data_IF_550752377849
#
_entry.id   IF_550752377849
#
_cell.length_a   1.000
_cell.length_b   1.000
_cell.length_c   1.000
_cell.angle_alpha   90.00
_cell.angle_beta   90.00
_cell.angle_gamma   90.00
#
_symmetry.space_group_name_H-M   'P 1'
#
loop_
_entity.id
_entity.type
_entity.pdbx_description
1 polymer ?
#
# COMPACT_ATOMS: atom_id res chain seq x y z
N UNK A 1 -7.65 7.45 20.54
CA UNK A 1 -6.37 7.94 19.48
C UNK A 1 -5.25 7.17 19.91
N UNK A 2 -4.26 6.46 19.16
CA UNK A 2 -3.09 5.69 19.56
C UNK A 2 -2.13 7.10 19.69
N UNK A 3 -1.36 6.63 21.45
CA UNK A 3 -0.01 7.70 21.71
C UNK A 3 0.78 7.63 21.35
N UNK A 4 1.40 5.77 21.75
CA UNK A 4 2.84 5.25 21.11
C UNK A 4 2.57 3.80 20.79
N UNK A 5 3.68 3.16 20.39
CA UNK A 5 3.87 2.10 19.97
C UNK A 5 5.27 1.90 20.54
N UNK A 6 5.70 0.90 21.73
CA UNK A 6 7.26 0.82 21.76
C UNK A 6 8.29 1.81 21.90
N UNK A 7 7.67 3.01 22.40
CA UNK A 7 8.31 4.24 22.59
C UNK A 7 8.26 5.06 21.55
N UNK A 8 7.85 4.71 20.03
CA UNK A 8 7.57 5.54 19.18
C UNK A 8 6.33 6.25 19.53
N UNK A 9 6.17 7.34 19.56
CA UNK A 9 5.12 8.27 19.32
C UNK A 9 4.04 8.85 18.33
N UNK A 10 2.81 9.14 18.47
CA UNK A 10 1.94 9.39 17.69
C UNK A 10 1.45 10.83 17.30
N UNK A 11 1.71 11.21 16.49
CA UNK A 11 1.32 13.02 16.53
C UNK A 11 -0.25 12.67 15.51
N UNK A 12 -1.47 13.31 16.09
CA UNK A 12 -2.71 13.63 15.54
C UNK A 12 -2.46 15.04 15.03
N UNK A 13 -3.97 15.56 14.02
CA UNK A 13 -4.57 17.06 13.69
C UNK A 13 -6.03 16.74 14.71
N UNK A 14 -7.17 17.95 14.36
CA UNK A 14 -8.07 18.19 15.08
C UNK A 14 -9.48 17.02 14.69
N UNK A 15 -9.23 16.51 13.78
CA UNK A 15 -10.03 15.56 12.42
C UNK A 15 -9.47 14.42 13.11
N UNK A 16 -8.19 13.78 13.39
CA UNK A 16 -7.77 12.62 14.13
C UNK A 16 -7.08 11.88 13.09
N UNK A 17 -6.77 12.26 11.84
CA UNK A 17 -5.40 11.97 11.12
C UNK A 17 -4.19 11.91 11.68
N UNK A 18 -3.70 10.95 11.71
CA UNK A 18 -1.97 10.71 12.22
C UNK A 18 -1.10 11.53 11.05
N UNK A 19 -0.75 12.25 12.05
CA UNK A 19 0.45 13.63 11.28
C UNK A 19 1.42 12.97 11.42
N UNK A 20 2.19 12.23 12.65
CA UNK A 20 3.43 11.62 12.31
C UNK A 20 3.47 10.25 13.33
N UNK A 21 4.76 9.86 13.03
CA UNK A 21 5.18 8.56 13.67
C UNK A 21 6.70 8.97 14.35
N UNK A 22 7.00 8.98 15.38
CA UNK A 22 8.30 9.17 15.28
C UNK A 22 8.59 10.83 15.59
N UNK A 23 7.64 11.26 15.71
CA UNK A 23 8.14 12.90 15.45
C UNK A 23 8.78 13.21 14.05
N UNK A 24 9.76 13.45 13.64
CA UNK A 24 10.14 13.79 12.43
C UNK A 24 10.55 12.62 11.15
N UNK A 25 10.25 11.41 11.99
CA UNK A 25 10.76 10.00 11.35
C UNK A 25 10.37 10.27 9.77
N UNK A 26 8.98 9.90 9.76
CA UNK A 26 7.65 10.43 9.26
C UNK A 26 6.67 11.33 9.43
N UNK A 27 6.22 11.87 8.72
CA UNK A 27 5.35 13.08 8.83
C UNK A 27 4.19 13.09 7.43
N UNK A 28 3.11 13.43 8.22
CA UNK A 28 1.80 13.47 6.55
C UNK A 28 1.46 14.59 7.00
N UNK A 29 0.66 15.28 5.61
CA UNK A 29 0.09 16.35 5.67
C UNK A 29 -1.28 15.88 5.06
N UNK A 30 -2.38 15.91 5.09
CA UNK A 30 -4.37 15.89 5.00
C UNK A 30 -4.37 16.86 3.99
N UNK A 31 -5.52 16.75 3.16
CA UNK A 31 -6.22 17.40 2.56
C UNK A 31 -7.42 18.24 3.25
N UNK A 32 -8.71 19.11 3.06
CA UNK A 32 -9.74 18.97 4.02
C UNK A 32 -10.72 18.15 4.00
N UNK A 33 -10.34 17.03 2.96
CA UNK A 33 -10.91 15.79 2.83
C UNK A 33 -10.53 14.55 3.51
N UNK A 34 -9.86 14.83 4.59
CA UNK A 34 -8.92 14.12 5.03
C UNK A 34 -7.60 13.08 4.63
N UNK A 35 -7.89 13.61 3.14
CA UNK A 35 -6.76 12.44 2.11
C UNK A 35 -5.53 12.76 2.37
N UNK A 36 -4.28 11.58 2.57
CA UNK A 36 -2.54 12.07 3.01
C UNK A 36 -2.41 13.10 1.34
N UNK A 37 -2.16 14.07 1.36
CA UNK A 37 -1.99 14.71 0.29
C UNK A 37 0.11 14.56 0.22
N UNK A 38 0.45 14.27 1.32
CA UNK A 38 2.14 14.31 1.22
C UNK A 38 2.57 13.37 2.48
N UNK A 39 3.80 12.61 1.81
CA UNK A 39 4.61 11.81 3.22
C UNK A 39 5.78 12.84 2.91
N UNK A 40 6.72 12.94 4.08
CA UNK A 40 7.74 13.31 4.77
C UNK A 40 8.44 12.59 5.85
N UNK A 41 9.92 12.72 5.42
CA UNK A 41 10.99 12.51 6.43
C UNK A 41 11.43 13.29 7.02
N UNK A 42 12.40 13.22 8.03
CA UNK A 42 13.16 14.45 8.44
C UNK A 42 12.58 15.56 8.10
N UNK A 43 11.66 15.85 7.72
CA UNK A 43 10.96 17.36 7.17
C UNK A 43 11.45 17.18 6.30
N UNK A 44 11.72 16.50 5.22
CA UNK A 44 11.88 16.96 3.78
C UNK A 44 10.68 16.15 3.40
N UNK A 45 10.09 16.70 1.75
CA UNK A 45 9.07 15.85 1.62
C UNK A 45 9.47 14.57 0.35
N UNK A 46 8.92 13.42 0.72
CA UNK A 46 9.31 11.79 0.46
C UNK A 46 8.56 11.76 -0.79
N UNK A 47 7.44 12.26 -0.77
CA UNK A 47 6.27 12.13 -1.86
C UNK A 47 5.03 12.88 -1.84
N UNK A 48 4.25 13.30 -2.96
CA UNK A 48 3.12 13.63 -3.10
C UNK A 48 2.29 12.86 -3.68
N UNK A 49 0.79 13.06 -3.76
CA UNK A 49 -0.40 12.00 -3.83
C UNK A 49 -1.61 12.64 -4.79
N UNK A 50 -2.07 12.59 -5.06
CA UNK A 50 -3.48 12.96 -5.58
C UNK A 50 -4.32 11.50 -6.18
N UNK A 51 -5.68 12.01 -5.66
CA UNK A 51 -6.82 10.87 -6.04
C UNK A 51 -8.14 11.63 -7.09
N UNK A 52 -8.77 10.39 -7.67
CA UNK A 52 -9.91 10.96 -8.09
C UNK A 52 -10.98 10.96 -7.66
N UNK A 53 -12.09 11.52 -7.92
CA UNK A 53 -13.42 11.92 -7.28
C UNK A 53 -14.12 10.37 -6.43
N UNK A 54 -13.75 9.23 -6.94
CA UNK A 54 -13.82 8.00 -6.51
C UNK A 54 -13.08 7.89 -5.24
N UNK A 55 -11.84 8.40 -5.05
CA UNK A 55 -10.66 8.38 -4.02
C UNK A 55 -9.84 7.04 -4.07
N UNK A 56 -9.63 6.43 -5.23
CA UNK A 56 -8.21 6.12 -5.89
C UNK A 56 -6.87 6.95 -5.76
N UNK A 57 -6.14 6.25 -5.52
CA UNK A 57 -4.47 7.51 -5.41
C UNK A 57 -4.09 7.08 -7.32
N UNK A 58 -4.27 7.69 -7.85
CA UNK A 58 -4.40 7.85 -9.65
C UNK A 58 -2.62 8.84 -9.96
N UNK A 59 -2.58 9.05 -8.90
CA UNK A 59 -0.61 9.69 -8.81
C UNK A 59 0.06 9.73 -7.58
N UNK A 60 1.34 9.43 -8.27
CA UNK A 60 2.48 9.71 -6.84
C UNK A 60 3.79 10.18 -7.56
N UNK A 61 3.98 11.52 -6.76
CA UNK A 61 5.19 12.27 -7.42
C UNK A 61 6.09 12.76 -6.20
N UNK A 62 7.16 13.20 -6.97
CA UNK A 62 8.39 14.10 -5.90
C UNK A 62 9.18 14.79 -7.33
N UNK A 63 9.25 15.72 -7.11
CA UNK A 63 9.57 16.85 -8.23
C UNK A 63 8.89 17.00 -9.75
N UNK A 64 9.55 16.44 -10.40
CA UNK A 64 9.08 15.94 -11.94
C UNK A 64 8.91 14.67 -12.21
N UNK A 65 9.39 13.37 -11.56
CA UNK A 65 9.01 12.49 -11.16
C UNK A 65 7.39 11.87 -11.23
N UNK A 66 6.55 11.21 -11.75
CA UNK A 66 5.44 10.89 -11.66
C UNK A 66 5.76 9.28 -11.99
N UNK A 67 4.22 8.07 -10.93
CA UNK A 67 4.09 7.42 -11.71
C UNK A 67 2.09 7.53 -11.46
N UNK A 68 2.03 6.98 -12.22
CA UNK A 68 0.20 7.29 -12.62
C UNK A 68 -0.18 5.81 -12.04
N UNK A 69 -1.81 5.63 -11.79
CA UNK A 69 -1.88 4.63 -11.32
C UNK A 69 -3.49 4.61 -11.99
N UNK A 70 -3.53 3.09 -12.32
CA UNK A 70 -4.96 2.88 -12.97
C UNK A 70 -5.42 1.51 -12.20
N UNK A 71 -6.88 2.17 -12.48
CA UNK A 71 -8.02 1.08 -11.92
C UNK A 71 -8.79 0.36 -12.67
N UNK A 72 -9.41 -0.76 -12.69
CA UNK A 72 -11.09 -0.57 -13.30
C UNK A 72 -12.40 -0.46 -12.38
N UNK A 73 -13.15 -0.91 -13.25
CA UNK A 73 -14.51 -0.35 -12.64
C UNK A 73 -14.90 -0.58 -11.04
N UNK A 74 -14.16 -2.19 -10.81
CA UNK A 74 -14.27 -2.74 -9.43
C UNK A 74 -13.39 -1.99 -8.34
N UNK A 75 -12.44 -1.20 -8.77
CA UNK A 75 -11.37 -0.51 -8.21
C UNK A 75 -10.24 -1.54 -8.09
N UNK A 76 -9.68 -2.56 -8.84
CA UNK A 76 -8.81 -3.37 -8.85
C UNK A 76 -7.68 -2.28 -9.65
N UNK A 77 -6.48 -2.82 -8.81
CA UNK A 77 -4.84 -2.09 -9.33
C UNK A 77 -4.48 -2.45 -10.51
N UNK A 78 -4.73 -2.12 -12.00
CA UNK A 78 -4.57 -2.39 -13.13
C UNK A 78 -3.25 -2.02 -13.39
N UNK A 79 -2.44 -0.88 -13.05
CA UNK A 79 -1.07 -0.98 -13.18
C UNK A 79 -0.81 0.27 -13.12
N UNK A 80 0.85 0.61 -12.80
CA UNK A 80 1.58 1.80 -12.81
C UNK A 80 2.12 2.02 -13.68
N UNK A 81 2.37 3.30 -14.11
CA UNK A 81 2.99 3.91 -15.43
C UNK A 81 3.79 5.00 -15.11
N UNK A 82 5.19 5.14 -15.95
CA UNK A 82 6.02 6.24 -15.34
C UNK A 82 5.36 7.86 -16.27
N UNK A 83 6.60 8.77 -15.91
CA UNK A 83 5.83 10.07 -16.13
C UNK A 83 5.64 10.39 -18.04
N UNK A 84 5.94 9.35 -18.84
CA UNK A 84 5.81 9.21 -20.16
C UNK A 84 4.41 8.09 -20.18
N UNK A 85 4.34 7.82 -19.40
CA UNK A 85 3.12 6.81 -19.93
C UNK A 85 3.26 5.22 -19.81
N UNK A 86 4.70 4.70 -19.48
CA UNK A 86 5.45 3.66 -19.72
C UNK A 86 5.34 2.76 -19.04
N UNK A 87 4.41 1.63 -19.59
CA UNK A 87 4.38 0.62 -18.14
C UNK A 87 5.41 0.14 -17.09
N UNK A 88 5.31 0.86 -15.87
CA UNK A 88 5.82 -0.17 -14.86
C UNK A 88 5.78 -1.57 -14.71
N UNK A 89 4.74 -1.66 -14.10
CA UNK A 89 4.11 -2.64 -14.20
C UNK A 89 2.70 -3.02 -14.16
N UNK A 90 1.72 -3.80 -14.30
CA UNK A 90 0.27 -4.30 -14.39
C UNK A 90 0.10 -5.72 -14.39
N UNK A 91 -1.23 -5.95 -13.10
CA UNK A 91 -1.55 -6.84 -12.86
C UNK A 91 -2.88 -7.06 -14.24
N UNK A 92 -2.58 -9.14 -13.81
CA UNK A 92 -3.85 -9.66 -14.33
C UNK A 92 -4.60 -10.31 -13.75
N UNK A 93 -5.79 -9.75 -13.86
CA UNK A 93 -6.99 -10.25 -12.63
C UNK A 93 -7.88 -11.59 -13.09
N UNK A 94 -8.02 -12.19 -12.16
CA UNK A 94 -9.38 -13.53 -12.78
C UNK A 94 -10.44 -13.25 -11.86
N UNK A 95 -11.30 -12.82 -12.07
CA UNK A 95 -12.60 -12.06 -11.10
C UNK A 95 -12.07 -11.13 -9.98
N UNK A 96 -11.97 -11.39 -8.60
CA UNK A 96 -10.88 -11.10 -8.07
C UNK A 96 -10.24 -11.12 -7.25
N UNK A 97 -9.11 -11.82 -8.32
CA UNK A 97 -7.76 -12.32 -7.28
C UNK A 97 -6.93 -11.95 -8.64
N UNK A 98 -6.05 -11.69 -8.08
CA UNK A 98 -4.79 -11.17 -9.14
C UNK A 98 -3.78 -12.49 -9.16
N UNK A 99 -3.65 -12.99 -10.41
CA UNK A 99 -3.34 -13.78 -10.80
C UNK A 99 -2.36 -14.00 -11.83
N UNK A 100 -1.63 -13.03 -12.18
CA UNK A 100 -0.17 -12.43 -13.60
C UNK A 100 0.21 -10.96 -13.17
N UNK A 101 1.56 -10.72 -13.27
CA UNK A 101 2.02 -9.52 -13.58
C UNK A 101 3.41 -9.48 -14.23
N UNK A 102 2.92 -8.29 -15.11
CA UNK A 102 3.79 -8.08 -16.36
C UNK A 102 4.97 -6.94 -15.82
N UNK A 103 6.25 -7.38 -15.38
CA UNK A 103 7.02 -6.68 -14.70
C UNK A 103 7.92 -6.80 -15.45
N UNK A 104 9.12 -5.90 -14.85
CA UNK A 104 10.74 -5.93 -15.28
C UNK A 104 10.99 -6.12 -17.06
N UNK A 105 10.74 -4.92 -17.69
CA UNK A 105 9.80 -4.73 -18.64
C UNK A 105 9.15 -5.77 -19.73
N UNK A 106 7.91 -5.54 -19.02
CA UNK A 106 6.61 -6.83 -19.48
C UNK A 106 7.28 -8.10 -19.66
N UNK A 107 7.89 -8.45 -18.70
CA UNK A 107 7.91 -9.98 -18.46
C UNK A 107 6.66 -10.43 -17.85
N UNK A 108 6.08 -11.91 -17.91
CA UNK A 108 5.40 -12.56 -17.23
C UNK A 108 5.53 -13.49 -16.04
N UNK A 109 5.01 -12.62 -15.19
CA UNK A 109 5.06 -13.85 -13.78
C UNK A 109 3.59 -13.87 -13.61
N UNK A 110 3.08 -14.99 -12.65
CA UNK A 110 2.13 -15.62 -11.98
C UNK A 110 2.12 -15.11 -10.58
N UNK A 111 1.19 -14.52 -9.96
CA UNK A 111 1.00 -14.36 -8.79
C UNK A 111 -0.26 -15.80 -8.58
N UNK A 112 0.36 -16.32 -7.02
CA UNK A 112 -0.08 -17.06 -6.08
C UNK A 112 -0.80 -16.64 -5.15
N UNK A 113 -2.30 -16.01 -4.89
CA UNK A 113 -2.44 -15.17 -4.18
C UNK A 113 -3.48 -16.21 -3.09
N UNK A 114 -3.24 -15.98 -2.26
CA UNK A 114 -4.56 -16.34 -0.88
C UNK A 114 -6.00 -16.38 -1.49
N UNK A 115 -6.83 -16.79 -0.47
CA UNK A 115 -8.46 -17.23 -0.70
C UNK A 115 -8.83 -15.54 -0.62
N UNK A 116 -7.88 -15.05 0.11
CA UNK A 116 -8.28 -13.31 -0.02
C UNK A 116 -8.58 -12.66 -0.93
N UNK A 117 -7.22 -12.73 -1.81
CA UNK A 117 -6.45 -12.31 -3.11
C UNK A 117 -5.17 -11.72 -2.53
N UNK A 118 -4.78 -11.68 -1.45
CA UNK A 118 -3.46 -10.83 -1.32
C UNK A 118 -2.18 -11.99 -1.98
N UNK A 119 -1.33 -11.35 -2.61
CA UNK A 119 -0.09 -12.07 -3.24
C UNK A 119 0.63 -12.79 -1.99
N UNK A 120 0.81 -13.49 -2.36
CA UNK A 120 1.96 -14.57 -1.42
C UNK A 120 2.86 -14.78 -2.17
N UNK A 121 3.09 -15.78 -3.39
CA UNK A 121 3.96 -16.09 -4.13
C UNK A 121 4.03 -15.72 -5.40
N UNK A 122 5.41 -15.15 -6.11
CA UNK A 122 5.39 -14.62 -7.71
C UNK A 122 6.13 -15.59 -8.28
N UNK A 123 5.53 -16.02 -9.10
CA UNK A 123 6.58 -17.10 -9.72
C UNK A 123 7.17 -16.77 -11.40
N UNK A 124 8.42 -16.89 -11.13
CA UNK A 124 8.97 -17.08 -12.68
C UNK A 124 8.75 -18.01 -13.73
N UNK A 125 7.36 -17.89 -14.53
CA UNK A 125 7.23 -19.09 -15.27
C UNK A 125 8.12 -19.74 -16.25
N UNK A 126 9.19 -19.14 -16.55
CA UNK A 126 10.51 -19.61 -17.78
C UNK A 126 11.23 -20.58 -16.78
N UNK A 127 11.88 -20.27 -15.76
CA UNK A 127 12.34 -20.73 -14.84
C UNK A 127 11.74 -21.67 -13.74
N UNK A 128 10.61 -21.86 -13.17
CA UNK A 128 9.50 -22.26 -12.68
C UNK A 128 10.08 -22.05 -10.82
N UNK A 129 10.47 -20.47 -10.92
CA UNK A 129 10.60 -20.43 -9.32
C UNK A 129 10.29 -19.15 -8.59
N UNK A 130 10.42 -19.17 -7.56
CA UNK A 130 9.95 -18.42 -6.39
C UNK A 130 10.56 -17.45 -6.77
N UNK A 131 10.08 -15.72 -7.42
CA UNK A 131 11.21 -14.37 -7.63
C UNK A 131 10.21 -13.40 -6.73
N UNK A 132 9.72 -13.68 -5.77
CA UNK A 132 8.94 -12.74 -4.76
C UNK A 132 7.79 -13.84 -3.96
N UNK A 133 8.25 -13.49 -1.97
CA UNK A 133 7.51 -14.75 -1.50
C UNK A 133 6.84 -13.40 -0.41
N UNK A 134 5.56 -13.80 0.28
CA UNK A 134 5.11 -12.55 1.09
C UNK A 134 4.78 -13.58 2.44
N UNK A 135 4.96 -14.62 2.88
CA UNK A 135 4.74 -15.51 4.04
C UNK A 135 3.77 -14.88 5.14
N UNK A 136 2.85 -15.53 5.41
CA UNK A 136 1.72 -15.59 6.37
C UNK A 136 1.94 -15.82 7.40
N UNK A 137 3.05 -16.78 7.57
CA UNK A 137 3.62 -17.56 9.13
C UNK A 137 3.92 -16.17 10.28
N UNK A 138 3.18 -16.17 11.50
CA UNK A 138 3.70 -15.75 12.43
C UNK A 138 3.31 -14.27 12.61
N UNK A 139 2.29 -13.58 11.33
CA UNK A 139 2.08 -12.66 11.65
C UNK A 139 0.33 -12.33 11.06
N UNK A 140 -0.45 -11.61 11.66
CA UNK A 140 -1.99 -11.35 11.04
C UNK A 140 -2.09 -10.49 10.52
N UNK A 141 -1.52 -8.89 10.66
CA UNK A 141 -2.03 -7.62 10.09
C UNK A 141 -0.92 -7.61 9.45
N UNK A 142 -0.26 -7.86 8.29
CA UNK A 142 0.61 -7.24 7.35
C UNK A 142 2.13 -6.62 7.43
N UNK A 143 2.45 -7.05 8.72
CA UNK A 143 3.48 -6.44 9.02
C UNK A 143 4.87 -6.81 8.70
N UNK A 144 4.70 -7.84 8.48
CA UNK A 144 6.25 -8.40 7.67
C UNK A 144 6.50 -7.88 6.23
N UNK A 145 7.53 -7.82 6.37
CA UNK A 145 8.22 -7.08 4.71
C UNK A 145 8.05 -8.62 3.90
N UNK A 146 7.60 -8.45 2.63
CA UNK A 146 8.25 -9.61 1.24
C UNK A 146 9.66 -9.81 1.18
N UNK A 147 9.63 -11.07 1.20
CA UNK A 147 11.21 -11.38 0.26
C UNK A 147 11.32 -11.26 -0.98
N UNK A 148 11.42 -10.16 -1.66
CA UNK A 148 11.93 -9.44 -2.65
C UNK A 148 12.76 -10.16 -3.31
N UNK A 149 13.77 -11.33 -3.24
CA UNK A 149 14.57 -11.84 -3.92
C UNK A 149 14.46 -13.54 -3.21
N UNK A 150 13.74 -14.12 -3.04
CA UNK A 150 13.87 -15.54 -2.71
C UNK A 150 15.34 -16.70 -3.20
N UNK A 151 14.97 -16.36 -4.75
CA UNK A 151 16.13 -17.25 -5.39
C UNK A 151 17.52 -16.65 -5.64
N UNK A 152 17.46 -15.48 -4.59
CA UNK A 152 18.98 -15.16 -4.17
C UNK A 152 19.97 -14.89 -5.39
N UNK A 153 19.70 -14.27 -6.51
CA UNK A 153 19.95 -14.15 -7.63
C UNK A 153 20.56 -12.52 -7.62
N UNK A 154 20.52 -11.85 -6.91
CA UNK A 154 20.42 -10.07 -6.68
C UNK A 154 19.20 -9.51 -7.50
N UNK A 155 18.36 -10.28 -7.82
CA UNK A 155 17.47 -9.21 -9.26
C UNK A 155 16.03 -9.56 -8.34
N UNK A 156 16.35 -8.26 -7.41
CA UNK A 156 14.62 -8.38 -6.73
C UNK A 156 13.55 -8.12 -7.46
N UNK A 157 12.77 -8.65 -6.96
CA UNK A 157 11.09 -7.76 -7.54
C UNK A 157 10.49 -7.53 -6.73
N UNK A 158 10.04 -5.94 -7.18
CA UNK A 158 8.82 -4.98 -5.89
C UNK A 158 7.71 -5.32 -6.32
N UNK A 159 6.92 -5.80 -5.15
CA UNK A 159 5.38 -6.15 -5.80
C UNK A 159 4.72 -5.26 -4.48
N UNK A 160 4.15 -4.14 -4.68
CA UNK A 160 3.66 -3.28 -3.92
C UNK A 160 2.33 -4.25 -3.26
N UNK A 161 1.56 -4.73 -4.25
CA UNK A 161 0.22 -5.37 -3.25
C UNK A 161 0.37 -5.92 -1.93
N UNK A 162 -0.46 -5.91 -0.89
CA UNK A 162 -0.71 -6.16 0.49
C UNK A 162 -1.75 -7.21 0.64
N UNK A 163 -2.74 -6.94 1.53
CA UNK A 163 -3.98 -6.80 1.80
C UNK A 163 -5.18 -6.78 0.42
N UNK A 164 -6.49 -6.92 0.69
CA UNK A 164 -7.04 -6.57 -0.50
C UNK A 164 -7.56 -5.16 -0.64
N UNK A 165 -7.18 -4.45 -1.78
CA UNK A 165 -7.45 -2.91 -1.93
C UNK A 165 -6.24 -2.54 -1.44
N UNK A 166 -5.26 -2.76 -1.25
CA UNK A 166 -4.02 -2.07 -0.41
C UNK A 166 -2.84 -2.48 -1.05
N UNK A 167 -2.19 -0.91 -0.80
CA UNK A 167 -0.57 -1.49 -2.05
C UNK A 167 -0.08 -0.19 -0.98
N UNK A 168 1.51 -0.54 -0.18
CA UNK A 168 2.18 -0.18 0.45
C UNK A 168 3.01 0.67 -0.55
N UNK A 169 3.22 1.60 0.33
CA UNK A 169 4.08 2.47 -0.01
C UNK A 169 5.15 3.03 0.89
N UNK A 170 6.09 2.53 0.35
CA UNK A 170 7.99 3.05 0.90
C UNK A 170 8.03 4.52 1.17
N UNK A 171 6.98 5.52 0.63
CA UNK A 171 7.69 6.94 1.09
C UNK A 171 7.41 7.06 2.36
N UNK A 172 5.45 6.77 2.38
CA UNK A 172 5.07 6.79 3.81
C UNK A 172 5.40 5.36 4.48
N UNK A 173 5.56 4.87 3.84
CA UNK A 173 5.60 3.73 5.21
C UNK A 173 3.89 2.57 5.78
N UNK A 174 3.52 3.42 5.04
CA UNK A 174 1.80 3.06 4.98
C UNK A 174 1.26 1.84 3.67
N UNK A 175 0.48 1.33 3.56
CA UNK A 175 -0.63 0.44 3.23
C UNK A 175 -1.52 1.60 2.66
N UNK A 176 -1.41 2.17 1.33
CA UNK A 176 -2.75 2.95 0.95
C UNK A 176 -3.81 1.83 0.65
N UNK A 177 -4.80 2.32 0.98
CA UNK A 177 -5.97 1.22 1.16
C UNK A 177 -7.40 2.32 0.84
N UNK A 178 -7.63 2.47 -0.43
CA UNK A 178 -8.29 3.35 -0.78
C UNK A 178 -8.79 5.00 0.11
N UNK A 179 -9.45 5.10 0.75
CA UNK A 179 -9.96 6.18 1.66
C UNK A 179 -9.43 6.78 2.49
N UNK A 180 -8.41 5.59 3.23
CA UNK A 180 -7.41 5.73 4.38
C UNK A 180 -5.92 4.90 4.14
N UNK A 181 -5.08 5.68 5.14
CA UNK A 181 -3.78 4.93 4.81
C UNK A 181 -3.56 3.56 6.47
N UNK A 182 -3.06 2.70 5.72
CA UNK A 182 -3.32 1.20 7.09
C UNK A 182 -1.83 1.18 7.86
N UNK A 183 -1.83 1.26 8.46
CA UNK A 183 -0.45 1.24 9.36
C UNK A 183 -0.25 0.14 9.64
N UNK A 184 0.60 -1.00 8.99
CA UNK A 184 0.30 -2.74 9.77
C UNK A 184 0.87 -3.30 10.93
N UNK A 185 1.88 -2.28 11.36
CA UNK A 185 2.56 -2.40 12.86
C UNK A 185 1.67 -2.38 13.99
N UNK A 186 0.70 -1.53 13.06
CA UNK A 186 -0.53 -1.62 14.54
C UNK A 186 -1.77 -1.97 14.43
N UNK A 187 -2.26 -2.74 13.23
CA UNK A 187 -3.06 -3.39 12.96
C UNK A 187 -4.52 -2.14 12.73
N UNK A 188 -4.16 -1.03 11.95
CA UNK A 188 -5.45 -0.10 12.57
C UNK A 188 -4.85 1.05 11.48
N UNK A 189 -5.96 2.15 10.89
CA UNK A 189 -5.76 3.03 9.81
C UNK A 189 -5.28 4.54 10.68
N UNK A 190 -4.61 5.24 10.18
CA UNK A 190 -4.21 6.29 10.35
C UNK A 190 -4.84 7.98 10.56
N UNK A 191 -6.80 7.27 9.46
CA UNK A 191 -7.47 8.13 9.96
C UNK A 191 -8.49 7.71 10.51
N UNK A 192 -9.42 8.28 11.28
CA UNK A 192 -10.64 8.23 11.70
C UNK A 192 -11.83 8.13 10.27
N UNK A 193 -12.49 6.77 10.12
CA UNK A 193 -13.49 6.05 9.72
C UNK A 193 -14.29 7.60 8.75
N UNK A 194 -14.82 7.84 7.54
CA UNK A 194 -14.76 8.99 6.68
C UNK A 194 -16.74 8.86 7.19
N UNK A 195 -16.87 7.46 7.39
CA UNK A 195 -18.35 7.00 7.65
C UNK A 195 -18.94 6.99 9.21
N UNK A 196 -18.03 7.78 10.40
CA UNK A 196 -17.89 7.66 11.28
C UNK A 196 -17.70 6.69 12.31
N UNK A 197 -19.32 6.59 12.87
CA UNK A 197 -19.42 5.12 13.68
C UNK A 197 -20.00 4.10 13.09
N UNK A 198 -20.46 4.36 12.12
CA UNK A 198 -21.30 3.39 11.30
C UNK A 198 -20.44 2.35 11.07
N UNK A 199 -19.06 2.46 10.79
CA UNK A 199 -17.88 0.86 10.55
C UNK A 199 -17.65 0.49 11.68
N UNK A 200 -18.41 1.00 13.22
CA UNK A 200 -18.23 0.60 14.70
C UNK A 200 -17.95 1.25 15.70
N UNK A 201 -17.70 0.14 16.63
CA UNK A 201 -17.21 1.69 17.53
C UNK A 201 -15.78 2.39 17.67
N UNK A 202 -14.65 1.55 16.91
CA UNK A 202 -13.76 1.68 16.61
C UNK A 202 -13.44 2.59 15.09
N UNK A 203 -13.29 3.92 14.89
CA UNK A 203 -13.06 3.99 13.76
C UNK A 203 -11.89 4.18 12.61
N UNK A 204 -11.08 3.22 13.65
CA UNK A 204 -9.89 3.26 12.74
C UNK A 204 -9.62 2.02 12.77
N UNK A 205 -10.22 0.26 13.76
CA UNK A 205 -9.69 -0.56 12.87
C UNK A 205 -10.19 -0.99 11.93
N UNK A 206 -8.98 -2.24 11.46
CA UNK A 206 -9.02 -2.75 10.32
C UNK A 206 -10.19 -4.07 10.64
N UNK A 207 -11.12 -4.12 9.44
CA UNK A 207 -11.60 -5.04 9.68
C UNK A 207 -12.41 -6.28 11.10
N UNK A 208 -12.49 -5.19 11.73
CA UNK A 208 -13.11 -5.65 13.15
C UNK A 208 -11.85 -6.01 13.74
N UNK A 209 -10.69 -5.74 13.93
CA UNK A 209 -9.71 -6.41 14.46
C UNK A 209 -9.31 -7.92 13.46
N UNK A 210 -9.99 -8.37 12.82
CA UNK A 210 -10.21 -9.93 12.20
C UNK A 210 -9.37 -9.83 10.81
N UNK A 211 -8.53 -9.69 10.29
CA UNK A 211 -7.91 -9.64 9.14
C UNK A 211 -7.71 -11.18 8.35
#
# INVERSE_FOLDING_TARGET
>A
RLSAVAGVARSYDATGNTTAIGGTARQYTFDTSGRMIQALRNGAVTMNYRYNGRGEQIRRFLGTTNTYTLYDEAGHWLGDYDTNGAPKQQAIWLDDLPVGLLANANKLHYIEPDHLGSPRVVIDPTRDVAVWTWSLKGEAFGNTAPNQDPDGDGAALVLDMRFPGQRFDAASGLNQNYFRDYEAATGRYGQSDPIGLEGGLSSYAYVSSRP
#
